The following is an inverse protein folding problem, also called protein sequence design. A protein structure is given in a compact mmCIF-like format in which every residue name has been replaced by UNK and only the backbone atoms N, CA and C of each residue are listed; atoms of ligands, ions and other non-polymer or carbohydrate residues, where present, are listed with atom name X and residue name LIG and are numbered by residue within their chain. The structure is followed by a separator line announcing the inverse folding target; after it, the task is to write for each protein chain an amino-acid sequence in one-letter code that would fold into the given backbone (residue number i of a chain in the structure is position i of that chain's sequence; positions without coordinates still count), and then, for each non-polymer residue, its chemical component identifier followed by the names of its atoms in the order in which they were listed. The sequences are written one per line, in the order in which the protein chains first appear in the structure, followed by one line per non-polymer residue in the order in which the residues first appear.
data_IF_479612214954
#
_entry.id   IF_479612214954
#
_cell.length_a   1.000
_cell.length_b   1.000
_cell.length_c   1.000
_cell.angle_alpha   90.00
_cell.angle_beta   90.00
_cell.angle_gamma   90.00
#
_symmetry.space_group_name_H-M   'P 1'
#
loop_
_entity.id
_entity.type
_entity.pdbx_description
1 polymer ?
#
# COMPACT_ATOMS: atom_id res chain seq x y z
N UNK A 1 8.11 -12.76 1.16
CA UNK A 1 6.94 -12.49 1.27
C UNK A 1 6.16 -11.57 1.15
N UNK A 2 4.98 -12.29 1.30
CA UNK A 2 3.77 -10.30 0.49
C UNK A 2 3.29 -10.40 1.99
N UNK A 3 3.01 -9.01 2.15
CA UNK A 3 1.96 -8.89 3.54
C UNK A 3 0.88 -8.15 3.18
N UNK A 4 -0.08 -9.20 3.87
CA UNK A 4 -1.43 -9.05 3.39
C UNK A 4 -2.05 -7.23 3.64
N UNK A 5 -1.62 -6.45 2.70
CA UNK A 5 -1.98 -4.97 2.91
C UNK A 5 -3.81 -5.26 2.78
N UNK A 6 -4.23 -6.29 2.60
CA UNK A 6 -5.90 -5.74 2.50
C UNK A 6 -6.67 -6.19 3.41
N UNK A 7 -5.98 -6.81 4.79
CA UNK A 7 -6.21 -7.12 5.82
C UNK A 7 -5.71 -5.66 7.02
N UNK A 8 -5.04 -5.14 6.44
CA UNK A 8 -4.77 -3.74 7.29
C UNK A 8 -5.36 -2.87 7.39
N UNK A 9 -5.41 -1.80 8.31
CA UNK A 9 -6.22 -0.49 8.36
C UNK A 9 -5.85 0.12 7.13
N UNK A 10 -6.62 0.82 7.30
CA UNK A 10 -5.73 2.88 6.61
C UNK A 10 -4.74 3.47 7.46
N UNK A 11 -4.97 3.37 8.62
CA UNK A 11 -4.02 3.97 9.44
C UNK A 11 -2.55 3.13 9.27
N UNK A 12 -2.75 1.62 9.12
CA UNK A 12 -2.01 1.04 9.01
C UNK A 12 -1.32 0.79 7.72
N UNK A 13 -1.76 1.10 6.21
CA UNK A 13 -1.05 1.16 5.52
C UNK A 13 -0.69 2.68 5.47
N UNK A 14 -1.19 3.63 5.71
CA UNK A 14 -0.75 5.08 5.87
C UNK A 14 1.02 4.95 6.59
N UNK A 15 0.57 4.44 7.82
CA UNK A 15 2.51 4.27 8.32
C UNK A 15 3.19 3.56 7.38
N UNK A 16 2.80 2.30 6.79
CA UNK A 16 4.05 1.79 5.93
C UNK A 16 4.34 2.63 4.82
N UNK A 17 3.50 3.39 4.19
CA UNK A 17 3.75 4.04 3.15
C UNK A 17 4.63 5.62 3.16
N UNK A 18 4.24 5.95 4.83
CA UNK A 18 4.91 7.10 5.05
C UNK A 18 6.61 6.52 5.42
N UNK A 19 6.71 5.39 5.69
CA UNK A 19 7.85 4.66 5.93
C UNK A 19 8.73 5.19 4.66
N UNK A 20 7.80 4.53 3.59
CA UNK A 20 8.38 4.44 2.39
C UNK A 20 8.49 5.83 1.85
N UNK A 21 8.34 6.78 2.04
CA UNK A 21 8.37 7.99 1.49
C UNK A 21 6.61 8.09 0.66
N UNK A 22 6.13 7.66 0.55
CA UNK A 22 5.46 7.81 -0.57
C UNK A 22 4.00 8.27 0.00
N UNK A 23 2.96 8.54 -1.08
CA UNK A 23 1.73 9.36 -1.29
C UNK A 23 0.88 9.04 -0.02
N UNK A 24 0.49 9.20 1.14
CA UNK A 24 -0.54 8.84 2.46
C UNK A 24 -1.65 9.07 1.36
N UNK A 25 -2.04 9.78 0.72
CA UNK A 25 -3.49 10.25 0.58
C UNK A 25 -4.02 9.15 -0.53
N UNK A 26 -5.64 9.37 -0.67
CA UNK A 26 -6.62 8.23 -1.55
C UNK A 26 -7.23 7.01 -0.50
N UNK A 27 -7.92 6.26 -1.38
CA UNK A 27 -8.77 5.22 -0.35
C UNK A 27 -7.93 4.07 -0.42
N UNK A 28 -7.72 3.21 0.51
CA UNK A 28 -7.69 1.89 0.99
C UNK A 28 -7.18 1.27 -0.21
N UNK A 29 -8.00 1.18 -1.28
CA UNK A 29 -7.64 0.52 -2.37
C UNK A 29 -6.19 0.67 -3.23
N UNK A 30 -6.26 2.18 -3.29
CA UNK A 30 -4.91 2.95 -3.71
C UNK A 30 -4.19 2.90 -3.09
N UNK A 31 -3.94 2.98 -1.67
CA UNK A 31 -3.23 2.78 -0.86
C UNK A 31 -2.26 1.52 -0.98
N UNK A 32 -2.72 0.32 -1.33
CA UNK A 32 -2.67 -0.88 -1.22
C UNK A 32 -1.91 -0.99 -3.07
N UNK A 33 -2.56 -0.44 -3.79
CA UNK A 33 -1.94 -0.17 -5.09
C UNK A 33 -0.79 0.61 -4.92
N UNK A 34 -0.50 1.60 -4.11
CA UNK A 34 0.39 2.13 -4.47
C UNK A 34 1.61 1.11 -3.36
N UNK A 35 1.62 0.89 -2.68
CA UNK A 35 2.13 -0.05 -1.93
C UNK A 35 2.93 -1.37 -2.95
N UNK A 36 1.84 -2.21 -3.56
CA UNK A 36 2.20 -3.32 -4.83
C UNK A 36 3.14 -2.53 -5.24
N UNK A 37 3.18 -1.10 -5.92
CA UNK A 37 4.23 -1.03 -7.11
C UNK A 37 5.14 -0.70 -6.81
N UNK A 38 5.24 -0.09 -5.55
CA UNK A 38 6.59 0.47 -4.69
C UNK A 38 7.37 -1.26 -4.56
N UNK A 39 6.39 -2.63 -4.34
CA UNK A 39 7.02 -3.59 -3.83
C UNK A 39 7.90 -4.26 -5.15
N UNK A 40 7.00 -3.96 -6.29
CA UNK A 40 7.48 -4.19 -7.31
C UNK A 40 6.39 -5.51 -8.15
N UNK A 41 5.52 -5.49 -7.09
CA UNK A 41 4.36 -6.77 -7.54
C UNK A 41 3.43 -6.18 -8.77
N UNK A 42 3.40 -6.86 -9.79
CA UNK A 42 2.33 -6.78 -10.77
C UNK A 42 0.94 -6.85 -10.53
N UNK A 43 -0.04 -5.10 -10.48
CA UNK A 43 -1.19 -5.13 -10.33
C UNK A 43 -2.17 -5.17 -11.70
N UNK A 44 -3.20 -5.90 -11.49
CA UNK A 44 -3.86 -5.68 -12.72
C UNK A 44 -3.89 -6.25 -13.20
N UNK A 45 -5.00 -6.80 -14.42
CA UNK A 45 -5.04 -7.35 -14.67
C UNK A 45 -5.20 -7.31 -15.43
#
# INVERSE_FOLDING_TARGET
MTEDYESMTVSELKEVLKERSLKLSGKKSELIDRLLEFDGVEVGE
#
